data_IF_583149679330
#
_entry.id   IF_583149679330
#
_cell.length_a   1.000
_cell.length_b   1.000
_cell.length_c   1.000
_cell.angle_alpha   90.00
_cell.angle_beta   90.00
_cell.angle_gamma   90.00
#
_symmetry.space_group_name_H-M   'P 1'
#
loop_
_entity.id
_entity.type
_entity.pdbx_description
1 polymer ?
#
# COMPACT_ATOMS: atom_id res chain seq x y z
N UNK A 1 13.29 -4.98 12.51
CA UNK A 1 13.01 -4.45 10.98
C UNK A 1 13.22 -3.04 11.20
N UNK A 2 13.42 -1.95 10.33
CA UNK A 2 13.79 -0.83 9.93
C UNK A 2 13.14 -0.12 8.99
N UNK A 3 12.03 0.88 8.95
CA UNK A 3 11.21 1.32 7.93
C UNK A 3 12.40 2.86 7.17
N UNK A 4 12.36 3.12 6.39
CA UNK A 4 13.27 4.26 5.91
C UNK A 4 12.88 4.70 4.91
N UNK A 5 12.94 6.28 4.39
CA UNK A 5 12.94 6.58 3.02
C UNK A 5 13.94 5.97 2.50
N UNK A 6 13.44 5.44 1.28
CA UNK A 6 14.17 4.86 0.21
C UNK A 6 15.52 5.87 -0.27
N UNK A 7 16.53 5.21 -0.75
CA UNK A 7 17.73 5.76 -1.62
C UNK A 7 17.71 4.95 -2.97
N UNK A 8 18.22 5.88 -3.82
CA UNK A 8 17.82 5.49 -5.10
C UNK A 8 18.45 3.98 -5.45
N UNK A 9 19.31 3.32 -5.04
CA UNK A 9 19.87 1.72 -4.86
C UNK A 9 18.68 0.97 -4.47
N UNK A 10 17.71 1.33 -3.84
CA UNK A 10 16.37 0.41 -3.41
C UNK A 10 15.41 0.42 -4.61
N UNK A 11 15.39 1.15 -5.23
CA UNK A 11 14.36 0.84 -6.59
C UNK A 11 14.27 -0.66 -7.28
N UNK A 12 15.79 -1.09 -7.47
CA UNK A 12 15.98 -2.33 -7.80
C UNK A 12 15.39 -3.11 -7.28
N UNK A 13 15.65 -3.36 -5.54
CA UNK A 13 15.29 -4.32 -4.66
C UNK A 13 13.58 -4.40 -4.67
N UNK A 14 12.61 -3.35 -5.12
CA UNK A 14 11.00 -2.59 -4.93
C UNK A 14 10.97 -3.43 -6.02
N UNK A 15 11.54 -3.03 -7.01
CA UNK A 15 10.95 -3.55 -8.60
C UNK A 15 10.70 -5.59 -8.43
N UNK A 16 11.88 -5.79 -7.86
CA UNK A 16 12.24 -7.26 -7.69
C UNK A 16 11.50 -7.74 -7.04
N UNK A 17 10.38 -7.12 -5.95
CA UNK A 17 9.38 -7.65 -4.84
C UNK A 17 8.13 -7.33 -6.05
N UNK A 18 8.24 -6.45 -6.75
CA UNK A 18 6.78 -6.40 -8.03
C UNK A 18 6.96 -7.50 -8.40
N UNK A 19 7.71 -7.95 -9.14
CA UNK A 19 8.10 -8.99 -9.66
C UNK A 19 7.61 -10.30 -9.41
N UNK A 20 8.16 -10.61 -7.74
CA UNK A 20 8.37 -11.42 -7.24
C UNK A 20 6.50 -11.85 -6.49
N UNK A 21 6.13 -10.71 -6.30
CA UNK A 21 4.34 -10.77 -6.49
C UNK A 21 3.58 -11.39 -7.52
N UNK A 22 3.64 -10.69 -8.46
CA UNK A 22 3.23 -10.91 -9.93
C UNK A 22 3.40 -12.54 -10.28
N UNK A 23 4.82 -13.07 -9.69
CA UNK A 23 4.82 -14.38 -10.42
C UNK A 23 4.05 -15.38 -9.07
N UNK A 24 4.19 -14.61 -7.87
CA UNK A 24 3.22 -15.75 -7.28
C UNK A 24 1.82 -15.30 -7.58
N UNK A 25 1.14 -14.51 -7.81
CA UNK A 25 -0.27 -14.44 -8.72
C UNK A 25 -0.39 -15.01 -8.91
N UNK A 26 0.27 -15.28 -10.48
CA UNK A 26 0.47 -15.86 -11.85
C UNK A 26 -0.18 -17.08 -11.80
N UNK A 27 0.84 -17.91 -11.03
CA UNK A 27 0.83 -19.06 -10.57
C UNK A 27 -0.06 -19.83 -9.74
N UNK A 28 -0.90 -18.83 -9.33
CA UNK A 28 -2.05 -19.39 -8.07
C UNK A 28 -3.80 -19.07 -8.81
N UNK A 29 -4.58 -18.88 -8.25
CA UNK A 29 -5.62 -17.80 -8.32
C UNK A 29 -5.59 -16.31 -7.97
N UNK A 30 -6.12 -15.61 -8.49
CA UNK A 30 -6.02 -13.85 -8.48
C UNK A 30 -6.57 -13.87 -6.97
N UNK A 31 -5.64 -13.08 -6.42
CA UNK A 31 -6.11 -12.85 -4.63
C UNK A 31 -5.81 -10.85 -4.80
N UNK A 32 -4.89 -10.39 -5.29
CA UNK A 32 -4.09 -8.74 -5.81
C UNK A 32 -4.79 -8.50 -6.92
N UNK A 33 -5.28 -8.81 -7.74
CA UNK A 33 -5.87 -8.54 -9.24
C UNK A 33 -4.49 -8.06 -10.08
N UNK A 34 -3.07 -7.65 -9.05
CA UNK A 34 -2.52 -6.91 -10.14
C UNK A 34 -2.17 -7.31 -11.23
N UNK A 35 -1.35 -7.03 -12.54
CA UNK A 35 -1.35 -7.40 -13.91
C UNK A 35 0.32 -7.12 -14.35
N UNK A 36 1.13 -7.73 -14.23
CA UNK A 36 2.53 -7.54 -14.81
C UNK A 36 2.69 -6.76 -16.06
N UNK A 37 3.71 -6.06 -16.31
CA UNK A 37 3.66 -4.66 -17.15
C UNK A 37 2.64 -3.86 -16.93
N UNK A 38 1.92 -3.63 -16.18
CA UNK A 38 1.22 -2.51 -16.11
C UNK A 38 0.74 -1.59 -14.56
N UNK A 39 0.48 -2.84 -13.69
CA UNK A 39 0.73 -1.93 -12.43
C UNK A 39 1.42 -3.19 -11.20
N UNK A 40 1.63 -3.17 -10.16
CA UNK A 40 2.37 -2.11 -10.33
C UNK A 40 4.67 -2.61 -10.80
N UNK A 41 5.29 -0.93 -11.63
CA UNK A 41 6.29 -1.43 -11.88
C UNK A 41 7.29 -1.09 -11.84
N UNK A 42 8.64 -1.04 -12.21
CA UNK A 42 9.96 -0.29 -12.08
C UNK A 42 9.51 1.23 -11.89
N UNK A 43 9.01 1.69 -12.57
CA UNK A 43 8.43 2.70 -12.89
C UNK A 43 7.46 3.43 -11.76
N UNK A 44 6.43 2.49 -11.20
CA UNK A 44 5.52 2.62 -10.08
C UNK A 44 7.05 3.40 -8.59
N UNK A 45 7.97 2.33 -8.88
CA UNK A 45 8.83 2.74 -7.49
C UNK A 45 9.76 3.96 -8.06
N UNK A 46 10.01 4.38 -9.36
CA UNK A 46 10.80 5.35 -9.48
C UNK A 46 10.07 6.83 -9.42
N UNK A 47 8.63 6.87 -9.95
CA UNK A 47 7.89 7.85 -9.59
C UNK A 47 7.87 8.47 -7.98
N UNK A 48 7.62 7.19 -7.10
CA UNK A 48 7.55 7.35 -5.66
C UNK A 48 8.87 7.77 -4.96
N UNK A 49 10.06 7.38 -5.47
CA UNK A 49 11.14 7.78 -5.13
C UNK A 49 11.35 8.93 -5.31
N UNK A 50 11.40 9.63 -6.77
CA UNK A 50 11.49 11.08 -7.62
C UNK A 50 10.54 11.94 -6.12
N UNK A 51 9.67 11.62 -5.95
CA UNK A 51 8.71 12.50 -4.80
C UNK A 51 9.04 12.47 -3.69
N UNK A 52 10.00 11.34 -3.19
CA UNK A 52 9.96 11.54 -1.85
C UNK A 52 9.18 10.95 -0.78
N UNK A 53 7.87 9.68 -1.72
CA UNK A 53 7.10 9.28 -0.94
C UNK A 53 7.51 7.83 -0.96
N UNK A 54 8.23 7.16 -1.39
CA UNK A 54 8.99 5.65 -1.48
C UNK A 54 9.60 5.40 -0.07
N UNK A 55 9.01 4.72 0.64
CA UNK A 55 9.24 4.33 1.89
C UNK A 55 9.87 2.40 1.66
N UNK A 56 11.13 2.07 2.11
CA UNK A 56 11.25 0.88 2.23
C UNK A 56 11.53 0.35 3.84
N UNK A 57 11.34 -0.85 4.20
CA UNK A 57 11.44 -1.91 5.36
C UNK A 57 12.40 -3.11 5.26
N UNK A 58 13.56 -2.31 5.59
CA UNK A 58 15.13 -2.95 5.72
C UNK A 58 14.90 -3.96 7.12
N UNK A 59 15.58 -5.65 6.43
CA UNK A 59 15.95 -6.13 7.24
C UNK A 59 17.15 -6.89 7.19
N UNK A 60 17.85 -7.16 8.21
CA UNK A 60 19.45 -7.85 8.14
C UNK A 60 20.08 -7.44 6.48
N UNK A 61 20.11 -6.40 6.24
CA UNK A 61 20.68 -5.69 5.29
C UNK A 61 20.10 -5.58 3.73
N UNK A 62 18.67 -6.40 3.80
CA UNK A 62 17.98 -6.74 2.50
C UNK A 62 16.46 -5.74 3.02
N UNK A 63 16.49 -5.36 1.61
CA UNK A 63 14.88 -4.96 1.59
C UNK A 63 14.00 -5.90 1.28
N UNK A 64 13.14 -5.68 2.41
CA UNK A 64 11.74 -7.00 2.26
C UNK A 64 10.28 -6.18 2.53
N UNK A 65 9.84 -5.25 2.42
CA UNK A 65 8.81 -4.89 1.79
C UNK A 65 9.25 -2.98 1.36
N UNK A 66 8.00 -2.56 0.83
CA UNK A 66 8.03 -0.93 0.30
C UNK A 66 6.55 -0.55 0.52
N UNK A 67 6.38 0.65 0.48
CA UNK A 67 5.30 1.53 0.21
C UNK A 67 5.05 3.12 0.02
N UNK A 68 4.64 3.48 -1.40
CA UNK A 68 4.30 4.61 -1.37
C UNK A 68 3.29 5.56 -0.02
N UNK A 69 4.31 6.63 0.70
CA UNK A 69 2.95 6.98 1.22
C UNK A 69 3.48 8.28 1.12
N UNK A 70 2.10 9.73 1.49
CA UNK A 70 1.38 10.57 0.85
C UNK A 70 0.02 11.20 1.22
N UNK A 71 -0.17 12.61 1.31
CA UNK A 71 -1.64 12.99 1.01
C UNK A 71 -2.34 13.28 0.01
N UNK A 72 -1.96 12.34 -1.20
CA UNK A 72 -2.87 12.42 -2.55
C UNK A 72 -3.62 11.49 -2.63
N UNK A 73 -5.03 11.77 -2.76
CA UNK A 73 -6.04 10.66 -2.80
C UNK A 73 -6.54 10.41 -4.23
N UNK A 74 -6.42 9.56 -4.80
CA UNK A 74 -6.85 9.20 -6.58
C UNK A 74 -8.32 9.59 -6.29
N UNK A 75 -9.07 9.30 -7.37
CA UNK A 75 -9.99 10.04 -8.00
C UNK A 75 -10.86 9.32 -7.76
N UNK A 76 -10.58 7.74 -7.89
CA UNK A 76 -11.40 6.66 -6.91
C UNK A 76 -11.97 6.97 -5.32
N UNK A 77 -11.28 7.61 -4.75
CA UNK A 77 -11.36 8.09 -3.54
C UNK A 77 -12.95 8.91 -3.41
N UNK A 78 -12.73 9.85 -4.30
CA UNK A 78 -14.36 10.75 -4.49
C UNK A 78 -15.50 9.68 -4.18
N UNK A 79 -15.63 8.34 -4.81
CA UNK A 79 -16.63 8.27 -4.32
C UNK A 79 -17.04 7.24 -3.36
N UNK A 80 -15.62 6.89 -2.49
CA UNK A 80 -15.53 6.23 -1.27
C UNK A 80 -16.59 6.93 -0.33
N UNK A 81 -17.52 6.40 0.29
CA UNK A 81 -18.22 7.12 1.29
C UNK A 81 -17.80 6.80 2.89
N UNK A 82 -16.70 7.50 2.65
CA UNK A 82 -15.49 7.60 4.45
C UNK A 82 -16.51 8.16 5.41
N UNK A 83 -16.24 7.49 6.60
CA UNK A 83 -16.42 7.62 7.67
C UNK A 83 -16.19 8.65 8.54
N UNK A 84 -15.29 9.53 7.88
CA UNK A 84 -14.66 10.86 8.65
C UNK A 84 -14.39 12.67 8.08
N UNK A 85 -15.32 13.17 7.75
CA UNK A 85 -15.47 14.50 6.78
C UNK A 85 -13.93 14.89 7.14
N UNK A 86 -12.81 14.37 6.78
CA UNK A 86 -12.02 15.13 6.99
C UNK A 86 -10.82 16.22 6.08
N UNK A 87 -10.30 17.12 6.41
CA UNK A 87 -9.46 17.88 5.54
C UNK A 87 -8.24 17.19 4.70
N UNK A 88 -8.18 17.25 3.43
CA UNK A 88 -7.18 16.48 3.07
C UNK A 88 -5.72 16.63 3.54
N UNK A 89 -5.54 17.57 4.09
CA UNK A 89 -4.31 18.09 5.16
C UNK A 89 -3.74 17.34 6.09
N UNK A 90 -5.00 16.45 6.53
CA UNK A 90 -5.07 15.80 7.95
C UNK A 90 -5.51 14.15 6.91
N UNK A 91 -5.13 13.96 6.46
CA UNK A 91 -4.86 12.50 5.98
C UNK A 91 -3.92 12.38 5.28
N UNK A 92 -3.56 10.82 6.01
CA UNK A 92 -2.14 9.98 5.09
C UNK A 92 -2.65 9.53 4.68
N UNK A 93 -1.99 9.00 3.73
CA UNK A 93 -2.69 7.48 2.73
C UNK A 93 -1.19 6.71 2.30
N UNK A 94 -1.42 5.48 2.13
CA UNK A 94 -0.89 4.30 2.19
C UNK A 94 -1.11 3.38 0.80
N UNK A 95 -0.13 3.90 -0.14
CA UNK A 95 -0.24 2.82 -1.09
C UNK A 95 0.74 2.10 -1.61
N UNK A 96 0.35 1.16 -2.52
CA UNK A 96 1.02 -0.41 -2.96
C UNK A 96 1.87 -0.89 -1.82
N UNK A 97 1.59 -1.44 -0.76
CA UNK A 97 1.96 -1.85 0.53
C UNK A 97 2.57 -3.31 -0.22
N UNK A 98 3.64 -3.51 -0.35
CA UNK A 98 4.37 -4.79 -0.97
C UNK A 98 5.37 -5.40 0.16
N UNK A 99 5.18 -6.93 0.57
CA UNK A 99 5.84 -7.63 1.66
C UNK A 99 6.52 -8.53 0.21
N UNK A 100 7.87 -8.55 0.61
CA UNK A 100 8.49 -10.12 -0.24
C UNK A 100 8.03 -11.19 -0.07
N UNK A 101 7.12 -12.14 -0.81
CA UNK A 101 6.80 -13.33 -0.99
C UNK A 101 7.48 -14.33 -0.04
N UNK A 102 8.75 -14.13 -0.06
CA UNK A 102 9.69 -14.90 1.16
C UNK A 102 10.07 -14.64 2.56
N UNK A 103 9.51 -13.56 3.00
CA UNK A 103 8.99 -13.50 4.07
C UNK A 103 7.53 -12.98 4.83
N UNK A 104 6.71 -13.58 4.04
CA UNK A 104 5.51 -13.62 3.69
C UNK A 104 5.00 -14.23 5.58
N UNK A 105 3.86 -13.84 6.42
CA UNK A 105 3.99 -14.02 7.93
C UNK A 105 4.30 -13.83 8.90
N UNK A 106 5.78 -12.73 8.21
CA UNK A 106 6.41 -12.86 9.15
C UNK A 106 6.42 -11.58 10.19
N UNK A 107 4.82 -11.07 10.11
CA UNK A 107 5.27 -9.79 10.73
C UNK A 107 5.10 -8.54 9.89
N UNK A 108 6.31 -8.57 9.00
CA UNK A 108 6.66 -7.44 8.02
C UNK A 108 5.43 -6.19 7.50
N UNK A 109 3.80 -6.72 7.26
CA UNK A 109 3.12 -6.03 6.82
C UNK A 109 2.53 -4.94 8.13
N UNK A 110 2.15 -5.92 8.73
CA UNK A 110 2.05 -5.28 10.80
C UNK A 110 3.20 -4.19 11.01
N UNK A 111 4.57 -4.36 10.81
CA UNK A 111 5.51 -3.58 11.49
C UNK A 111 5.62 -1.97 10.34
N UNK A 112 4.93 -2.88 9.11
CA UNK A 112 5.05 -1.06 8.07
C UNK A 112 4.16 -0.33 8.37
N UNK A 113 2.64 -0.99 8.28
CA UNK A 113 1.35 -0.36 8.75
C UNK A 113 1.91 0.84 10.82
N UNK A 114 2.33 -0.09 11.48
CA UNK A 114 2.53 0.69 12.65
C UNK A 114 3.48 2.14 12.52
N UNK A 115 4.36 1.51 11.52
CA UNK A 115 5.33 2.77 11.23
C UNK A 115 4.66 3.82 10.57
N UNK A 116 3.49 3.80 9.36
CA UNK A 116 3.06 4.20 8.96
C UNK A 116 1.84 5.31 10.02
N UNK A 117 1.64 4.89 11.01
CA UNK A 117 0.33 4.91 11.74
C UNK A 117 1.54 6.26 12.59
N UNK A 118 2.78 5.44 12.94
CA UNK A 118 3.85 6.94 13.96
C UNK A 118 3.99 7.81 12.89
N UNK A 119 4.24 7.98 12.09
CA UNK A 119 4.79 9.20 11.01
C UNK A 119 3.05 9.64 10.86
N UNK A 120 2.19 9.60 10.50
CA UNK A 120 0.88 9.73 10.91
C UNK A 120 0.65 11.17 11.65
N UNK A 121 1.32 10.47 13.12
CA UNK A 121 0.99 11.64 14.22
C UNK A 121 1.95 12.52 14.25
N UNK A 122 3.42 12.15 13.92
CA UNK A 122 4.57 13.12 13.62
C UNK A 122 3.69 14.67 12.42
N UNK A 123 3.44 13.46 11.61
CA UNK A 123 2.80 14.73 10.18
C UNK A 123 1.27 15.85 10.70
N UNK A 124 0.79 14.88 11.88
CA UNK A 124 -0.09 15.70 12.81
C UNK A 124 -1.61 15.33 11.76
N UNK A 125 -1.43 14.10 11.06
CA UNK A 125 -2.37 13.50 9.71
C UNK A 125 -3.37 12.57 10.88
N UNK A 126 -4.31 12.57 11.44
CA UNK A 126 -5.26 11.88 12.25
C UNK A 126 -5.74 10.86 11.34
N UNK A 127 -6.09 11.25 10.13
CA UNK A 127 -7.10 10.26 9.80
C UNK A 127 -6.41 9.25 8.34
N UNK A 128 -6.25 8.61 8.28
CA UNK A 128 -5.35 6.98 7.35
C UNK A 128 -6.39 6.63 6.61
N UNK A 129 -5.74 6.76 5.44
CA UNK A 129 -6.35 6.06 4.39
C UNK A 129 -5.68 5.06 3.29
N UNK A 130 -6.30 4.44 3.09
CA UNK A 130 -5.65 3.16 2.01
C UNK A 130 -6.86 2.25 1.08
N UNK A 131 -6.24 1.10 0.32
CA UNK A 131 -7.16 0.59 -0.10
C UNK A 131 -6.68 -0.67 -0.76
N UNK A 132 -7.44 -1.63 -1.10
CA UNK A 132 -6.79 -2.76 -1.32
C UNK A 132 -7.86 -3.44 -2.62
N UNK A 133 -7.93 -4.63 -3.19
CA UNK A 133 -8.83 -5.03 -4.09
C UNK A 133 -9.54 -5.73 -3.13
N UNK A 134 -10.98 -6.42 -3.63
CA UNK A 134 -11.79 -7.09 -2.32
C UNK A 134 -11.63 -8.27 -2.47
N UNK A 135 -10.34 -8.93 -3.51
CA UNK A 135 -9.88 -10.42 -3.84
C UNK A 135 -9.10 -10.79 -2.68
N UNK A 136 -8.26 -9.63 -2.13
CA UNK A 136 -7.20 -9.42 -1.42
C UNK A 136 -7.42 -10.04 0.04
N UNK A 137 -7.69 -10.69 0.64
CA UNK A 137 -8.71 -11.20 1.66
C UNK A 137 -7.08 -11.34 2.89
N UNK A 138 -6.37 -11.78 2.77
CA UNK A 138 -5.16 -12.01 4.12
C UNK A 138 -4.75 -10.27 3.63
N UNK A 139 -4.97 -9.21 2.86
CA UNK A 139 -4.64 -7.72 3.34
C UNK A 139 -5.69 -7.23 4.03
N UNK A 140 -7.27 -7.36 3.77
CA UNK A 140 -8.61 -7.35 4.34
C UNK A 140 -8.42 -7.72 6.04
N UNK A 141 -7.99 -8.96 6.24
CA UNK A 141 -8.07 -9.11 7.42
C UNK A 141 -6.87 -8.89 8.39
N UNK A 142 -5.70 -8.28 7.69
CA UNK A 142 -4.64 -7.85 8.24
C UNK A 142 -5.37 -6.27 8.95
N UNK A 143 -5.35 -5.85 7.87
CA UNK A 143 -6.02 -4.37 8.07
C UNK A 143 -7.37 -3.99 9.26
N UNK A 144 -8.29 -5.11 9.17
CA UNK A 144 -9.33 -5.02 10.13
C UNK A 144 -8.45 -5.11 11.75
N UNK A 145 -7.68 -6.55 11.35
CA UNK A 145 -7.03 -6.92 13.33
C UNK A 145 -6.20 -5.24 13.02
N UNK A 146 -5.57 -4.63 12.60
CA UNK A 146 -4.91 -3.19 13.12
C UNK A 146 -6.17 -2.15 13.12
N UNK A 147 -7.51 -2.29 13.46
CA UNK A 147 -8.36 -1.21 13.74
C UNK A 147 -8.98 -0.68 12.46
N UNK A 148 -8.90 -1.18 10.94
CA UNK A 148 -9.00 -0.18 9.94
C UNK A 148 -10.53 -0.56 9.76
N UNK A 149 -11.55 0.17 9.66
CA UNK A 149 -12.55 0.21 9.01
C UNK A 149 -12.91 -0.18 7.35
N UNK A 150 -13.78 -0.68 6.75
CA UNK A 150 -14.21 -1.03 5.85
C UNK A 150 -15.24 -0.03 5.33
N UNK A 151 -15.09 1.45 5.19
CA UNK A 151 -16.65 1.93 4.95
C UNK A 151 -17.47 2.16 3.20
N UNK A 152 -16.81 1.53 2.33
CA UNK A 152 -16.81 0.96 1.35
C UNK A 152 -16.22 -0.19 0.16
N UNK A 153 -16.88 0.12 -1.30
CA UNK A 153 -16.17 -0.57 -2.27
C UNK A 153 -16.66 0.07 -3.37
N UNK A 154 -16.16 0.29 -4.29
CA UNK A 154 -15.65 1.32 -5.30
C UNK A 154 -15.55 0.49 -6.75
N UNK A 155 -16.04 0.55 -7.28
CA UNK A 155 -15.78 0.01 -8.82
C UNK A 155 -15.14 1.09 -9.73
N UNK A 156 -13.62 0.60 -10.52
CA UNK A 156 -12.82 1.76 -10.86
C UNK A 156 -12.03 1.22 -11.88
N UNK A 157 -11.41 1.74 -12.57
CA UNK A 157 -10.50 1.52 -13.59
C UNK A 157 -9.17 2.02 -12.20
N UNK A 158 -7.93 0.84 -11.74
CA UNK A 158 -7.43 1.33 -10.64
C UNK A 158 -5.24 1.25 -11.32
N UNK A 159 -5.18 2.13 -11.31
CA UNK A 159 -3.65 1.98 -11.90
C UNK A 159 -3.95 1.73 -13.50
N UNK A 160 -4.33 1.74 -14.14
CA UNK A 160 -4.88 1.13 -15.03
C UNK A 160 -5.34 -0.10 -15.78
N UNK A 161 -6.06 -0.84 -14.53
CA UNK A 161 -6.47 -2.26 -14.46
C UNK A 161 -8.27 -1.99 -14.59
N UNK A 162 -8.89 -2.19 -15.33
CA UNK A 162 -10.55 -2.38 -15.28
C UNK A 162 -11.13 -3.29 -14.12
N UNK A 163 -12.03 -2.76 -13.98
CA UNK A 163 -13.53 -3.83 -13.08
C UNK A 163 -12.44 -4.09 -11.77
N UNK A 164 -11.86 -3.17 -11.17
CA UNK A 164 -11.40 -3.50 -9.66
C UNK A 164 -12.66 -3.11 -8.92
N UNK A 165 -12.89 -3.79 -7.93
CA UNK A 165 -13.51 -3.40 -6.58
C UNK A 165 -12.69 -3.43 -6.08
N UNK A 166 -12.54 -1.88 -5.55
CA UNK A 166 -11.36 -1.70 -4.63
C UNK A 166 -12.16 -1.62 -3.26
N UNK A 167 -11.77 -1.93 -2.59
CA UNK A 167 -12.02 -1.80 -0.72
C UNK A 167 -11.51 -0.25 -0.31
N UNK A 168 -11.96 0.60 0.18
CA UNK A 168 -11.71 1.47 0.80
C UNK A 168 -11.46 1.15 1.88
N UNK A 169 -10.23 1.57 2.53
CA UNK A 169 -10.29 1.64 4.18
C UNK A 169 -9.67 2.59 5.17
N UNK A 170 -10.34 2.88 6.38
CA UNK A 170 -10.05 4.01 7.04
C UNK A 170 -10.08 3.80 8.65
N UNK A 171 -9.18 4.30 8.88
CA UNK A 171 -8.63 4.42 10.35
C UNK A 171 -8.29 6.05 10.96
N UNK A 172 -8.85 6.19 12.11
CA UNK A 172 -8.91 7.65 12.92
C UNK A 172 -7.81 7.14 14.38
N UNK A 173 -6.39 8.14 14.30
CA UNK A 173 -5.49 7.78 15.23
C UNK A 173 -6.26 8.25 16.45
#
# INVERSE_FOLDING_TARGET
>A
MKVRLAVREDIAAVSAIYEAIHTVEEGREKTIGWIRGVYPTEKTAQDAFEKGELYVMERQGCVVAAAKINQEQGEEYLDCPWIYDAPPQQVLVLHTLVVDPAVAGQGCGTAFVAFYEDLAREMGCPFLRMDTNALNKPARKLYASLGYSEPGIVKCVFNGIPDVDLVCLEKKL
#
